data_IF_123991143252
#
_entry.id   IF_123991143252
#
_cell.length_a   1.000
_cell.length_b   1.000
_cell.length_c   1.000
_cell.angle_alpha   90.00
_cell.angle_beta   90.00
_cell.angle_gamma   90.00
#
_symmetry.space_group_name_H-M   'P 1'
#
loop_
_entity.id
_entity.type
_entity.pdbx_description
1 polymer ?
#
# COMPACT_ATOMS: atom_id res chain seq x y z
N UNK A 1 7.46 14.50 12.72
CA UNK A 1 7.84 13.00 12.93
C UNK A 1 6.58 12.35 12.08
N UNK A 2 6.47 11.66 11.53
CA UNK A 2 5.84 10.70 11.33
C UNK A 2 5.07 9.54 11.94
N UNK A 3 3.83 9.42 12.69
CA UNK A 3 3.50 8.36 13.61
C UNK A 3 2.77 7.13 12.52
N UNK A 4 2.87 6.16 13.10
CA UNK A 4 2.63 4.24 12.34
C UNK A 4 1.16 4.61 13.41
N UNK A 5 0.26 4.20 12.55
CA UNK A 5 -1.40 3.43 12.74
C UNK A 5 -1.85 1.95 12.37
N UNK A 6 -2.01 1.14 13.04
CA UNK A 6 -2.45 0.11 12.25
C UNK A 6 -3.71 -0.41 12.69
N UNK A 7 -4.93 -0.40 11.61
CA UNK A 7 -6.11 -1.21 11.83
C UNK A 7 -6.82 -2.16 11.74
N UNK A 8 -7.18 -3.74 11.95
CA UNK A 8 -7.58 -4.31 11.35
C UNK A 8 -9.28 -4.61 11.30
N UNK A 9 -9.91 -4.81 10.37
CA UNK A 9 -11.12 -5.35 10.41
C UNK A 9 -11.29 -7.19 10.16
N UNK A 10 -12.25 -7.65 10.83
CA UNK A 10 -12.70 -8.76 10.36
C UNK A 10 -14.47 -8.95 9.74
N UNK A 11 -14.80 -7.90 9.69
CA UNK A 11 -16.67 -7.73 9.23
C UNK A 11 -16.45 -6.50 8.30
N UNK A 12 -17.20 -6.79 6.92
CA UNK A 12 -17.52 -5.73 6.20
C UNK A 12 -18.01 -4.10 6.74
N UNK A 13 -17.40 -3.30 6.58
CA UNK A 13 -18.09 -2.30 6.99
C UNK A 13 -18.26 -1.71 8.53
N UNK A 14 -17.39 -2.63 9.49
CA UNK A 14 -16.75 -2.10 10.81
C UNK A 14 -16.29 -1.00 10.98
N UNK A 15 -16.59 -0.33 12.16
CA UNK A 15 -15.56 0.97 12.31
C UNK A 15 -14.48 0.44 13.36
N UNK A 16 -13.33 1.28 13.31
CA UNK A 16 -12.30 1.41 13.55
C UNK A 16 -11.93 2.69 14.59
N UNK A 17 -12.49 3.36 15.51
CA UNK A 17 -11.74 4.34 16.05
C UNK A 17 -10.36 4.33 16.49
N UNK A 18 -9.49 4.66 16.16
CA UNK A 18 -7.60 5.20 16.71
C UNK A 18 -7.54 6.44 17.51
N UNK A 19 -7.19 6.44 18.62
CA UNK A 19 -6.98 7.87 18.95
C UNK A 19 -5.47 7.81 18.27
N UNK A 20 -5.04 9.71 18.46
CA UNK A 20 -3.65 9.54 18.26
C UNK A 20 -3.07 9.22 19.45
N UNK A 21 -1.77 8.78 19.49
CA UNK A 21 -1.01 8.42 20.87
C UNK A 21 -0.50 10.06 21.62
N UNK A 22 -0.27 11.19 20.56
CA UNK A 22 -0.65 12.51 21.06
C UNK A 22 -1.25 13.37 19.88
N UNK A 23 -2.06 14.21 20.33
CA UNK A 23 -2.84 15.10 19.42
C UNK A 23 -2.27 15.68 18.69
N UNK A 24 -2.28 16.19 17.15
CA UNK A 24 -2.14 16.97 16.53
C UNK A 24 -2.34 18.27 17.00
N UNK A 25 -1.50 19.67 16.37
CA UNK A 25 -1.53 20.48 16.82
C UNK A 25 -2.70 21.01 15.30
N UNK A 26 -2.92 20.58 14.74
CA UNK A 26 -4.57 20.51 13.46
C UNK A 26 -4.25 19.27 13.01
N UNK A 27 -5.24 19.38 11.90
CA UNK A 27 -5.79 18.00 11.24
C UNK A 27 -4.78 17.38 10.47
N UNK A 28 -4.33 16.21 10.52
CA UNK A 28 -2.97 15.47 10.13
C UNK A 28 -3.69 15.03 8.39
N UNK A 29 -2.07 14.91 7.69
CA UNK A 29 -2.31 13.93 6.57
C UNK A 29 -2.22 12.70 6.68
N UNK A 30 -2.98 11.67 6.20
CA UNK A 30 -3.31 10.01 6.77
C UNK A 30 -3.02 9.17 5.17
N UNK A 31 -1.86 9.75 4.63
CA UNK A 31 -1.81 8.19 3.63
C UNK A 31 -1.41 7.21 4.38
N UNK A 32 -2.94 5.68 3.70
CA UNK A 32 -2.84 4.54 4.31
C UNK A 32 -2.93 4.27 2.89
N UNK A 33 -2.78 2.75 3.63
CA UNK A 33 -2.40 1.70 2.87
C UNK A 33 -2.69 -0.44 2.72
N UNK A 34 -3.19 -0.75 1.97
CA UNK A 34 -3.50 -2.11 2.64
C UNK A 34 -2.57 -3.43 2.79
N UNK A 35 -2.71 -4.12 3.04
CA UNK A 35 -1.24 -5.13 3.24
C UNK A 35 -1.82 -6.54 3.99
N UNK A 36 -3.54 -6.57 4.28
CA UNK A 36 -3.85 -8.22 4.52
C UNK A 36 -5.34 -8.13 3.63
N UNK A 37 -5.67 -8.75 3.20
CA UNK A 37 -6.87 -9.37 2.76
C UNK A 37 -6.89 -10.75 2.37
N UNK A 38 -8.26 -11.15 3.46
CA UNK A 38 -8.92 -12.07 3.13
C UNK A 38 -10.19 -12.11 2.30
N UNK A 39 -10.41 -12.65 1.19
CA UNK A 39 -11.40 -12.28 0.66
C UNK A 39 -12.22 -13.50 -0.58
N UNK A 40 -13.49 -13.56 -0.59
CA UNK A 40 -14.07 -14.87 -1.20
C UNK A 40 -14.10 -14.56 -3.28
N UNK A 41 -13.75 -15.79 -3.20
CA UNK A 41 -13.28 -16.03 -4.58
C UNK A 41 -14.82 -16.47 -5.35
N UNK A 42 -16.21 -16.65 -5.03
CA UNK A 42 -17.47 -16.64 -5.77
C UNK A 42 -17.73 -15.17 -5.57
N UNK A 43 -17.56 -14.37 -5.95
CA UNK A 43 -17.66 -12.83 -5.39
C UNK A 43 -16.49 -11.89 -6.16
N UNK A 44 -17.11 -11.07 -6.58
CA UNK A 44 -15.97 -9.63 -7.24
C UNK A 44 -14.84 -9.43 -6.54
N UNK A 45 -14.06 -9.48 -6.47
CA UNK A 45 -12.68 -8.61 -5.77
C UNK A 45 -12.97 -6.98 -5.39
N UNK A 46 -13.84 -6.54 -4.47
CA UNK A 46 -13.97 -5.15 -4.64
C UNK A 46 -14.37 -4.58 -3.14
N UNK A 47 -12.71 -3.95 -2.87
CA UNK A 47 -12.27 -3.42 -1.52
C UNK A 47 -12.10 -2.10 -1.45
N UNK A 48 -11.93 -0.87 -0.71
CA UNK A 48 -11.50 0.42 -0.54
C UNK A 48 -11.33 0.24 1.24
N UNK A 49 -9.67 0.62 1.56
CA UNK A 49 -9.80 1.50 3.10
C UNK A 49 -10.16 2.85 3.02
N UNK A 50 -10.80 3.12 3.83
CA UNK A 50 -11.43 4.55 4.03
C UNK A 50 -10.89 4.52 4.99
N UNK A 51 -10.80 6.50 5.61
CA UNK A 51 -10.86 7.24 6.86
C UNK A 51 -11.65 8.71 6.97
N UNK A 52 -12.81 7.74 6.75
CA UNK A 52 -14.04 9.00 6.49
C UNK A 52 -14.25 10.00 7.53
N UNK A 53 -13.40 9.90 8.73
CA UNK A 53 -13.81 11.37 9.42
C UNK A 53 -12.53 10.54 10.33
N UNK A 54 -11.81 11.92 10.55
CA UNK A 54 -10.71 12.60 11.27
C UNK A 54 -10.43 13.62 11.98
N UNK A 55 -10.03 13.82 13.28
CA UNK A 55 -9.93 15.12 14.09
C UNK A 55 -8.38 15.43 13.81
N UNK A 56 -8.08 16.43 14.75
CA UNK A 56 -6.48 16.43 15.42
C UNK A 56 -6.04 15.54 16.42
N UNK A 57 -7.42 14.72 16.88
CA UNK A 57 -6.97 13.83 18.22
C UNK A 57 -7.10 12.53 17.77
N UNK A 58 -8.06 12.04 16.87
CA UNK A 58 -8.43 10.37 16.59
C UNK A 58 -8.75 10.47 15.03
N UNK A 59 -8.89 9.28 14.79
CA UNK A 59 -9.27 8.85 12.94
C UNK A 59 -9.72 8.04 13.45
N UNK A 60 -11.06 7.63 12.83
CA UNK A 60 -12.20 6.61 12.12
C UNK A 60 -12.16 6.03 11.07
N UNK A 61 -11.49 4.71 11.10
CA UNK A 61 -11.25 4.00 9.98
C UNK A 61 -12.06 2.32 9.41
N UNK A 62 -11.83 2.12 8.35
CA UNK A 62 -12.69 1.07 7.95
C UNK A 62 -12.60 0.22 6.28
N UNK A 63 -13.03 -0.70 6.19
CA UNK A 63 -12.63 -1.15 4.73
C UNK A 63 -14.02 -1.33 4.09
N UNK A 64 -14.38 -0.55 3.09
CA UNK A 64 -15.53 -0.90 2.79
C UNK A 64 -16.14 -2.25 1.27
N UNK A 65 -16.91 -3.05 1.10
CA UNK A 65 -17.02 -3.56 0.21
C UNK A 65 -18.03 -3.12 -0.33
N UNK A 66 -18.64 -3.59 -1.97
CA UNK A 66 -19.83 -3.63 -2.22
C UNK A 66 -20.24 -4.50 -3.54
N UNK A 67 -21.32 -4.27 -4.04
CA UNK A 67 -21.21 -5.19 -5.29
C UNK A 67 -21.31 -6.63 -5.09
N UNK A 68 -21.93 -7.26 -3.59
CA UNK A 68 -21.77 -8.52 -3.05
C UNK A 68 -20.63 -9.13 -2.69
N UNK A 69 -19.85 -8.20 -2.62
CA UNK A 69 -18.33 -8.57 -2.58
C UNK A 69 -17.88 -8.82 -0.96
N UNK A 70 -17.46 -9.79 -0.68
CA UNK A 70 -17.54 -10.46 0.89
C UNK A 70 -15.86 -10.02 1.05
N UNK A 71 -15.76 -9.20 2.06
CA UNK A 71 -14.47 -9.51 2.92
C UNK A 71 -14.31 -9.93 4.43
N UNK A 72 -13.50 -11.39 4.65
CA UNK A 72 -13.35 -12.00 5.55
C UNK A 72 -11.45 -11.10 6.67
N UNK A 73 -11.55 -10.96 5.78
CA UNK A 73 -10.56 -9.84 7.01
C UNK A 73 -9.54 -8.69 6.31
N UNK A 74 -9.39 -7.67 7.18
CA UNK A 74 -7.87 -6.58 6.29
C UNK A 74 -7.50 -6.02 7.26
N UNK A 75 -6.49 -5.64 6.72
CA UNK A 75 -5.16 -4.30 7.23
C UNK A 75 -5.07 -3.41 6.41
N UNK A 76 -4.85 -2.71 7.33
CA UNK A 76 -4.35 -1.63 6.79
C UNK A 76 -3.57 -0.38 7.47
N UNK A 77 -2.21 0.09 7.02
CA UNK A 77 -1.41 0.82 7.66
C UNK A 77 -1.53 2.58 7.61
N UNK A 78 -1.34 3.42 8.24
CA UNK A 78 -1.89 4.49 8.24
C UNK A 78 -0.28 5.48 8.63
N UNK A 79 0.39 6.15 7.70
CA UNK A 79 1.49 6.91 7.49
C UNK A 79 1.10 8.21 7.97
N UNK A 80 0.55 8.23 9.50
CA UNK A 80 0.52 9.82 10.03
C UNK A 80 1.35 10.69 9.92
N UNK A 81 1.14 11.87 9.71
CA UNK A 81 1.79 13.27 8.96
C UNK A 81 1.28 14.56 9.73
N UNK A 82 2.12 14.76 10.33
CA UNK A 82 1.83 16.62 10.73
C UNK A 82 1.43 17.58 10.16
N UNK A 83 0.35 18.46 10.12
CA UNK A 83 0.44 19.49 8.71
C UNK A 83 2.09 20.14 8.43
N UNK A 84 2.63 20.38 9.92
CA UNK A 84 3.80 21.16 9.93
C UNK A 84 5.13 19.92 9.24
N UNK A 85 4.79 18.73 9.14
CA UNK A 85 5.90 17.87 7.95
C UNK A 85 5.93 18.08 6.56
N UNK A 86 6.26 19.45 6.43
CA UNK A 86 5.96 19.97 4.89
C UNK A 86 7.71 19.42 3.76
N UNK A 87 7.62 18.44 4.42
CA UNK A 87 9.25 17.69 3.80
C UNK A 87 8.05 16.98 2.51
N UNK A 88 7.41 16.54 3.60
CA UNK A 88 6.00 15.35 2.59
C UNK A 88 5.34 15.93 1.55
N UNK A 89 5.26 15.36 0.48
CA UNK A 89 4.00 15.69 -0.50
C UNK A 89 3.62 14.05 -0.63
N UNK A 90 2.16 14.04 -0.27
CA UNK A 90 0.76 13.28 -0.49
C UNK A 90 0.07 13.38 -1.41
N UNK A 91 -0.71 12.22 -2.16
CA UNK A 91 -1.73 12.23 -2.60
C UNK A 91 -2.10 11.04 -2.93
N UNK A 92 -3.48 11.15 -3.86
CA UNK A 92 -4.27 9.61 -4.38
C UNK A 92 -4.56 10.00 -5.85
N UNK A 93 -4.72 8.85 -6.59
CA UNK A 93 -4.68 9.18 -7.74
C UNK A 93 -5.13 7.46 -8.25
N UNK A 94 -6.85 7.42 -9.19
CA UNK A 94 -7.70 6.42 -9.22
C UNK A 94 -7.79 6.17 -10.43
N UNK A 95 -7.72 4.84 -11.36
CA UNK A 95 -7.69 4.46 -12.70
C UNK A 95 -9.15 4.21 -12.82
N UNK A 96 -10.30 4.78 -13.52
CA UNK A 96 -11.92 4.12 -13.28
C UNK A 96 -12.44 3.41 -14.28
N UNK A 97 -11.86 2.06 -14.65
CA UNK A 97 -12.06 1.84 -16.14
C UNK A 97 -13.20 1.40 -16.16
N UNK A 98 -14.28 0.87 -15.11
CA UNK A 98 -15.65 1.09 -15.83
C UNK A 98 -16.59 2.34 -15.95
N UNK A 99 -16.04 3.19 -15.92
CA UNK A 99 -16.40 4.48 -16.09
C UNK A 99 -15.72 4.94 -17.30
N UNK A 100 -14.23 4.39 -17.56
CA UNK A 100 -13.47 5.14 -18.55
C UNK A 100 -12.18 4.04 -18.89
N UNK A 101 -13.14 2.87 -19.65
CA UNK A 101 -12.28 1.86 -20.37
C UNK A 101 -11.18 1.83 -20.96
N UNK A 102 -10.92 3.25 -21.58
CA UNK A 102 -9.75 3.71 -22.22
C UNK A 102 -8.67 4.61 -20.70
N UNK A 103 -9.30 4.52 -19.98
CA UNK A 103 -8.31 5.20 -18.56
C UNK A 103 -7.03 4.79 -19.11
N UNK A 104 -5.75 5.67 -19.05
CA UNK A 104 -4.53 5.41 -19.56
C UNK A 104 -3.71 4.64 -18.31
N UNK A 105 -3.27 3.76 -18.49
CA UNK A 105 -2.06 3.07 -16.92
C UNK A 105 -1.32 3.85 -16.54
N UNK A 106 -1.03 5.21 -17.44
CA UNK A 106 0.10 5.76 -16.84
C UNK A 106 -0.38 7.24 -16.81
N UNK A 107 -0.26 8.12 -15.73
CA UNK A 107 -0.55 9.63 -15.62
C UNK A 107 0.47 10.43 -14.73
N UNK A 108 0.97 11.34 -15.19
CA UNK A 108 1.37 12.27 -14.51
C UNK A 108 0.79 13.25 -13.45
N UNK A 109 2.04 13.17 -11.78
CA UNK A 109 1.41 13.68 -11.20
C UNK A 109 2.19 14.59 -10.87
N UNK A 110 1.56 15.96 -11.19
CA UNK A 110 3.30 17.25 -10.27
C UNK A 110 2.61 17.35 -9.13
N UNK A 111 3.51 17.53 -8.48
CA UNK A 111 3.71 18.23 -7.16
C UNK A 111 3.51 19.30 -7.36
N UNK A 112 2.26 19.72 -5.67
CA UNK A 112 1.76 21.35 -5.64
C UNK A 112 2.93 22.37 -5.56
N UNK A 113 4.52 21.71 -5.07
CA UNK A 113 5.41 22.59 -4.92
C UNK A 113 6.81 21.74 -5.68
N UNK A 114 7.78 22.02 -6.39
CA UNK A 114 8.81 21.39 -6.70
C UNK A 114 9.61 20.96 -5.06
N UNK A 115 10.36 20.26 -5.33
CA UNK A 115 11.65 19.73 -4.48
C UNK A 115 13.37 20.52 -5.02
N UNK A 116 14.06 20.29 -3.99
CA UNK A 116 15.13 20.78 -4.31
C UNK A 116 16.12 20.32 -5.34
N UNK A 117 15.85 18.53 -5.30
CA UNK A 117 16.54 17.50 -5.70
C UNK A 117 15.53 16.33 -5.77
N UNK A 118 15.51 16.01 -7.33
CA UNK A 118 14.21 14.52 -7.35
C UNK A 118 13.79 14.19 -6.35
N UNK A 119 12.68 13.88 -5.65
CA UNK A 119 12.22 12.75 -4.34
C UNK A 119 12.54 11.77 -4.54
N UNK A 120 12.91 10.92 -3.77
CA UNK A 120 11.66 9.49 -3.06
C UNK A 120 10.32 9.65 -3.22
N UNK A 121 10.04 8.40 -4.36
CA UNK A 121 8.45 8.54 -4.23
C UNK A 121 8.29 6.96 -3.93
N UNK A 122 7.14 7.10 -3.66
CA UNK A 122 6.39 5.44 -2.86
C UNK A 122 4.97 5.51 -3.43
N UNK A 123 4.76 4.43 -3.91
CA UNK A 123 2.96 4.34 -4.56
C UNK A 123 2.82 2.75 -3.59
N UNK A 124 1.38 2.79 -3.62
CA UNK A 124 0.78 1.84 -2.76
C UNK A 124 -0.44 2.11 -3.20
N UNK A 125 -1.56 0.51 -2.82
CA UNK A 125 -3.36 0.38 -3.13
C UNK A 125 -3.61 0.97 -1.60
N UNK A 126 -4.55 1.47 -1.79
CA UNK A 126 -5.87 1.57 -1.10
C UNK A 126 -7.81 1.11 -1.43
N UNK A 127 -7.32 0.82 -3.01
CA UNK A 127 -8.34 0.57 -3.40
C UNK A 127 -8.08 -0.47 -4.48
N UNK A 128 -9.11 -1.77 -4.81
CA UNK A 128 -8.80 -2.66 -5.57
C UNK A 128 -10.14 -3.06 -5.96
N UNK A 129 -10.67 -3.24 -7.31
CA UNK A 129 -11.99 -3.50 -7.93
C UNK A 129 -11.75 -4.68 -9.21
N UNK A 130 -11.88 -5.76 -8.86
CA UNK A 130 -11.40 -6.80 -9.78
C UNK A 130 -12.41 -7.25 -10.13
N UNK A 131 -12.99 -8.02 -11.45
CA UNK A 131 -13.95 -9.24 -11.79
C UNK A 131 -13.83 -10.38 -10.49
N UNK A 132 -14.15 -11.86 -10.77
CA UNK A 132 -13.85 -12.75 -10.24
C UNK A 132 -13.51 -14.16 -11.18
N UNK A 133 -13.57 -13.93 -12.73
CA UNK A 133 -13.91 -15.04 -13.59
C UNK A 133 -12.18 -14.88 -13.61
N UNK A 134 -11.18 -13.52 -13.45
CA UNK A 134 -10.15 -13.85 -14.58
C UNK A 134 -9.01 -13.57 -13.17
N UNK A 135 -7.78 -13.70 -13.27
CA UNK A 135 -7.24 -13.98 -12.27
C UNK A 135 -6.58 -12.26 -11.62
N UNK A 136 -5.99 -12.31 -10.72
CA UNK A 136 -6.20 -11.05 -9.58
C UNK A 136 -5.01 -10.67 -10.44
N UNK A 137 -4.20 -9.10 -11.17
CA UNK A 137 -3.29 -9.07 -11.75
C UNK A 137 -3.18 -7.36 -11.56
N UNK A 138 -2.44 -6.53 -10.92
CA UNK A 138 -2.47 -5.60 -10.81
C UNK A 138 -0.51 -4.79 -10.22
N UNK A 139 -0.22 -3.74 -11.01
CA UNK A 139 0.91 -3.66 -10.11
C UNK A 139 0.94 -1.62 -10.00
N UNK A 140 1.47 -1.27 -9.35
CA UNK A 140 1.43 0.29 -9.09
C UNK A 140 3.19 0.77 -8.87
N UNK A 141 3.42 1.55 -9.76
CA UNK A 141 4.68 2.11 -9.71
C UNK A 141 5.07 3.42 -9.74
N UNK A 142 6.18 4.25 -9.05
CA UNK A 142 6.49 5.16 -9.72
C UNK A 142 8.03 5.88 -10.89
N UNK A 143 7.61 6.54 -11.80
CA UNK A 143 8.56 7.03 -13.02
C UNK A 143 8.91 7.62 -13.40
N UNK A 144 9.97 8.19 -13.85
CA UNK A 144 10.38 9.42 -14.28
C UNK A 144 10.29 10.68 -13.42
N UNK A 145 10.72 10.12 -11.85
CA UNK A 145 10.98 10.96 -10.83
C UNK A 145 11.95 12.46 -11.32
N UNK A 146 11.57 13.59 -11.08
CA UNK A 146 12.24 14.92 -11.29
C UNK A 146 11.70 15.60 -10.16
N UNK A 147 12.14 16.95 -10.20
CA UNK A 147 11.97 17.77 -9.61
C UNK A 147 10.18 18.59 -8.71
N UNK A 148 9.58 18.60 -9.99
CA UNK A 148 8.19 19.10 -10.43
C UNK A 148 7.19 17.87 -10.28
N UNK A 149 7.12 16.40 -10.21
CA UNK A 149 6.28 15.38 -10.15
C UNK A 149 7.04 14.37 -10.48
N UNK A 150 6.07 12.95 -11.22
CA UNK A 150 6.33 11.71 -11.04
C UNK A 150 5.44 10.93 -12.02
N UNK A 151 5.61 10.29 -13.14
CA UNK A 151 4.69 9.49 -13.66
C UNK A 151 4.59 8.07 -12.80
N UNK A 152 2.70 8.15 -12.28
CA UNK A 152 2.09 7.10 -11.60
C UNK A 152 1.75 6.32 -12.63
N UNK A 153 2.00 4.90 -12.68
CA UNK A 153 1.66 3.85 -13.13
C UNK A 153 0.88 2.98 -12.67
N UNK A 154 -0.34 2.32 -12.83
CA UNK A 154 -1.33 1.57 -12.74
C UNK A 154 -1.69 0.63 -14.05
N UNK A 155 -1.20 -0.49 -13.71
CA UNK A 155 -1.23 -1.52 -15.05
C UNK A 155 -1.87 -2.64 -14.36
N UNK A 156 -2.23 -3.43 -15.61
CA UNK A 156 -2.58 -4.89 -15.41
C UNK A 156 -2.29 -5.32 -16.96
N UNK A 157 -2.02 -6.92 -16.51
CA UNK A 157 -2.15 -7.95 -17.83
C UNK A 157 -2.78 -8.60 -17.97
N UNK A 158 -2.63 -9.59 -19.33
CA UNK A 158 -3.08 -10.58 -19.59
C UNK A 158 -4.97 -10.45 -19.75
N UNK A 159 -5.77 -11.25 -19.36
CA UNK A 159 -6.71 -11.50 -19.36
C UNK A 159 -7.96 -10.85 -18.04
N UNK A 160 -6.69 -10.21 -17.03
CA UNK A 160 -7.29 -9.75 -15.69
C UNK A 160 -8.37 -8.74 -16.26
N UNK A 161 -9.68 -8.62 -15.38
CA UNK A 161 -10.83 -7.60 -15.56
C UNK A 161 -10.64 -6.47 -14.19
N UNK A 162 -9.40 -5.42 -14.77
CA UNK A 162 -9.42 -4.49 -13.57
C UNK A 162 -10.28 -3.37 -14.10
N UNK A 163 -11.83 -3.44 -13.00
CA UNK A 163 -12.44 -2.38 -12.78
C UNK A 163 -11.93 -1.12 -12.34
N UNK A 164 -11.29 -0.73 -11.23
CA UNK A 164 -10.73 0.34 -10.75
C UNK A 164 -9.30 -0.37 -9.95
N UNK A 165 -8.46 0.81 -9.75
CA UNK A 165 -7.66 0.48 -8.69
C UNK A 165 -7.19 2.11 -8.29
N UNK A 166 -7.12 2.51 -7.10
CA UNK A 166 -6.72 3.57 -6.10
C UNK A 166 -5.07 3.58 -5.51
N UNK A 167 -4.58 4.01 -5.79
CA UNK A 167 -2.94 4.21 -5.06
C UNK A 167 -2.88 5.56 -4.35
N UNK A 168 -2.47 5.15 -3.23
CA UNK A 168 -1.69 6.45 -2.58
C UNK A 168 -0.69 6.22 -2.94
N UNK A 169 0.17 7.77 -2.78
CA UNK A 169 1.56 8.05 -3.10
C UNK A 169 2.22 8.92 -1.63
N UNK A 170 3.49 9.25 -1.81
CA UNK A 170 4.11 9.64 -0.74
C UNK A 170 5.55 9.57 -1.23
N UNK A 171 6.09 11.33 -1.38
CA UNK A 171 7.43 11.60 -1.83
C UNK A 171 7.70 12.82 -0.94
N UNK A 172 8.96 12.90 -0.37
CA UNK A 172 10.16 13.39 0.24
C UNK A 172 11.52 13.57 -0.15
N UNK A 173 12.11 14.32 0.58
CA UNK A 173 13.15 14.56 0.05
C UNK A 173 14.64 13.55 -0.30
N UNK A 174 15.22 13.05 -1.49
CA UNK A 174 16.07 11.98 -1.52
C UNK A 174 17.08 11.61 -0.27
N UNK A 175 17.49 13.28 0.44
CA UNK A 175 18.73 13.00 1.46
C UNK A 175 17.51 13.32 2.88
N UNK A 176 16.66 12.91 2.56
CA UNK A 176 15.81 13.24 4.29
C UNK A 176 16.91 11.64 5.45
N UNK A 177 16.75 12.61 6.50
CA UNK A 177 17.67 11.48 7.51
C UNK A 177 16.36 10.44 8.22
N UNK A 178 16.94 9.64 8.72
CA UNK A 178 15.79 8.45 9.45
C UNK A 178 14.68 8.21 8.99
N UNK A 179 14.82 8.31 7.11
CA UNK A 179 13.83 7.33 6.79
C UNK A 179 14.67 6.63 5.31
N UNK A 180 13.73 5.45 5.85
CA UNK A 180 13.85 4.70 4.26
C UNK A 180 13.01 3.80 3.61
N UNK A 181 12.73 3.94 2.16
CA UNK A 181 11.71 3.23 2.24
C UNK A 181 12.69 2.77 0.69
N UNK A 182 11.52 1.47 -0.02
CA UNK A 182 11.86 0.60 -1.41
C UNK A 182 10.39 -0.21 -1.64
N UNK A 183 10.49 -0.72 -2.55
CA UNK A 183 9.81 -1.47 -3.17
C UNK A 183 10.13 -3.32 -2.85
N UNK A 184 9.54 -4.35 -2.72
CA UNK A 184 10.04 -5.32 -2.44
C UNK A 184 8.70 -6.40 -3.61
N UNK A 185 9.52 -7.55 -3.90
CA UNK A 185 8.79 -8.22 -4.31
C UNK A 185 8.87 -9.96 -3.68
N UNK A 186 8.04 -10.96 -4.31
CA UNK A 186 8.32 -12.30 -3.69
C UNK A 186 9.34 -12.95 -4.81
N UNK A 187 9.40 -11.88 -6.24
CA UNK A 187 10.22 -12.42 -7.29
C UNK A 187 11.99 -12.21 -6.64
N UNK A 188 12.23 -11.65 -5.45
CA UNK A 188 13.31 -11.27 -5.29
C UNK A 188 13.94 -12.76 -4.53
N UNK A 189 13.14 -13.86 -4.01
CA UNK A 189 13.90 -14.73 -3.33
C UNK A 189 12.74 -15.73 -4.02
N UNK A 190 12.30 -15.76 -4.95
CA UNK A 190 11.44 -17.02 -6.18
C UNK A 190 11.39 -16.93 -7.50
N UNK A 191 11.62 -17.74 -8.45
CA UNK A 191 11.15 -17.19 -9.78
C UNK A 191 9.32 -17.66 -9.91
N UNK A 192 8.42 -17.24 -10.56
CA UNK A 192 7.24 -17.29 -10.45
C UNK A 192 6.35 -18.51 -10.86
N UNK A 193 7.47 -19.63 -10.99
CA UNK A 193 7.10 -20.64 -11.92
C UNK A 193 6.87 -22.00 -10.26
N UNK A 194 7.17 -21.75 -9.04
CA UNK A 194 7.42 -21.82 -7.96
C UNK A 194 7.04 -21.75 -7.17
N UNK A 195 5.80 -22.75 -6.81
CA UNK A 195 4.62 -22.52 -5.86
C UNK A 195 5.12 -22.89 -4.34
N UNK A 196 4.65 -21.39 -3.42
CA UNK A 196 4.88 -21.38 -2.01
C UNK A 196 4.02 -20.33 -1.39
N UNK A 197 3.29 -20.63 -0.06
CA UNK A 197 2.59 -19.73 1.09
C UNK A 197 3.16 -19.00 1.22
N UNK A 198 4.64 -18.92 1.82
CA UNK A 198 5.68 -18.36 2.19
C UNK A 198 7.19 -17.62 1.68
N UNK A 199 7.08 -16.26 1.92
CA UNK A 199 8.14 -15.53 1.34
C UNK A 199 8.81 -14.47 2.51
N UNK A 200 9.81 -14.90 2.09
CA UNK A 200 11.10 -13.52 3.39
C UNK A 200 12.18 -13.66 2.59
N UNK A 201 12.79 -12.32 3.09
CA UNK A 201 14.11 -11.80 2.74
C UNK A 201 14.55 -11.03 3.70
N UNK A 202 15.49 -10.27 4.16
CA UNK A 202 16.38 -10.09 4.94
C UNK A 202 16.67 -8.35 3.99
N UNK A 203 16.86 -7.30 4.24
CA UNK A 203 16.54 -6.09 3.88
C UNK A 203 17.96 -4.92 4.85
N UNK A 204 18.64 -4.78 4.45
CA UNK A 204 19.67 -3.32 5.12
C UNK A 204 18.77 -2.07 4.57
N UNK A 205 18.89 -1.17 5.58
CA UNK A 205 18.86 0.35 5.69
C UNK A 205 19.58 1.00 5.46
N UNK A 206 20.70 0.33 4.16
CA UNK A 206 21.86 0.99 3.40
C UNK A 206 21.66 2.63 3.26
N UNK A 207 22.79 3.08 3.86
CA UNK A 207 22.60 4.57 4.16
C UNK A 207 22.00 5.80 4.78
N UNK A 208 21.03 5.10 5.98
CA UNK A 208 19.83 5.38 6.22
C UNK A 208 20.93 5.03 8.29
N UNK A 209 21.00 5.73 8.86
CA UNK A 209 21.06 5.68 10.31
C UNK A 209 19.71 5.90 11.00
N UNK A 210 19.28 4.40 12.07
CA UNK A 210 18.30 4.66 12.56
C UNK A 210 18.97 4.73 13.99
N UNK A 211 18.86 5.43 14.75
CA UNK A 211 19.18 5.67 16.47
C UNK A 211 18.42 4.60 17.39
N UNK A 212 17.26 4.39 17.08
CA UNK A 212 16.35 3.08 17.99
C UNK A 212 15.46 2.76 16.82
N UNK A 213 14.99 1.25 17.25
CA UNK A 213 14.18 0.68 16.30
C UNK A 213 13.31 1.60 15.55
N UNK A 214 13.16 1.43 14.24
CA UNK A 214 12.31 2.22 13.85
C UNK A 214 10.77 1.87 13.33
N UNK A 215 9.73 2.64 13.22
CA UNK A 215 8.25 2.03 13.14
C UNK A 215 8.54 1.93 11.56
N UNK A 216 7.49 0.68 10.67
CA UNK A 216 7.54 -0.07 9.66
C UNK A 216 6.10 0.35 9.22
N UNK A 217 5.80 1.10 8.18
CA UNK A 217 4.48 1.26 7.48
C UNK A 217 5.31 0.49 6.39
N UNK A 218 4.04 -0.66 5.98
CA UNK A 218 3.44 -1.49 4.95
C UNK A 218 2.92 -1.90 4.26
N UNK A 219 2.43 -1.81 3.02
CA UNK A 219 1.24 -1.55 2.03
C UNK A 219 2.04 -2.02 0.94
N UNK A 220 0.40 -2.98 -0.10
CA UNK A 220 0.87 -4.08 -0.91
C UNK A 220 0.62 -2.53 -2.19
N UNK A 221 1.81 -3.06 -3.50
CA UNK A 221 1.71 -2.26 -4.55
C UNK A 221 1.82 -3.54 -5.66
N UNK A 222 1.74 -4.25 -5.45
CA UNK A 222 1.61 -5.73 -6.89
C UNK A 222 1.25 -7.08 -6.34
N UNK A 223 -0.16 -7.28 -6.80
CA UNK A 223 -0.62 -8.31 -6.89
C UNK A 223 -0.43 -9.27 -8.38
N UNK A 224 -0.20 -10.67 -8.31
CA UNK A 224 -0.84 -11.65 -9.50
C UNK A 224 -1.23 -13.03 -8.78
N UNK A 225 -2.56 -13.25 -8.59
CA UNK A 225 -2.94 -14.30 -8.05
C UNK A 225 -4.32 -14.92 -8.89
N UNK A 226 -4.39 -15.83 -8.40
CA UNK A 226 -5.63 -17.10 -9.06
C UNK A 226 -6.62 -16.94 -8.54
N UNK A 227 -7.71 -16.62 -9.79
CA UNK A 227 -9.05 -16.74 -8.98
C UNK A 227 -9.88 -17.94 -8.61
N UNK A 228 -9.20 -18.91 -8.82
CA UNK A 228 -9.94 -20.46 -8.32
C UNK A 228 -10.43 -20.44 -6.63
N UNK A 229 -9.33 -19.55 -6.18
CA UNK A 229 -9.46 -19.45 -4.52
C UNK A 229 -9.76 -18.46 -4.22
N UNK A 230 -10.16 -17.92 -2.90
CA UNK A 230 -9.73 -16.90 -2.34
C UNK A 230 -8.51 -15.95 -2.32
N UNK A 231 -8.94 -14.55 -2.58
CA UNK A 231 -8.37 -13.75 -2.25
C UNK A 231 -7.29 -13.73 -0.73
N UNK A 232 -6.22 -14.11 -0.51
CA UNK A 232 -5.28 -14.27 0.56
C UNK A 232 -4.38 -14.12 0.69
N UNK A 233 -3.57 -12.81 0.93
CA UNK A 233 -2.70 -12.16 1.00
C UNK A 233 -2.05 -11.01 2.35
N UNK A 234 -0.91 -11.46 3.19
CA UNK A 234 -0.60 -10.87 3.90
C UNK A 234 0.91 -10.24 3.62
N UNK A 235 1.21 -9.12 4.13
CA UNK A 235 2.65 -8.08 3.98
C UNK A 235 2.41 -7.50 5.53
N UNK A 236 3.87 -8.37 5.97
CA UNK A 236 4.22 -8.30 7.09
C UNK A 236 6.08 -7.85 7.37
N UNK A 237 6.29 -7.47 8.44
CA UNK A 237 7.72 -6.82 8.65
C UNK A 237 7.94 -7.87 9.70
N UNK A 238 9.07 -8.34 10.24
CA UNK A 238 9.83 -8.75 11.50
C UNK A 238 11.36 -8.72 11.70
N UNK A 239 12.05 -9.24 12.25
CA UNK A 239 13.39 -8.60 12.82
C UNK A 239 13.87 -7.35 12.46
N UNK A 240 12.98 -6.55 13.03
CA UNK A 240 13.22 -4.81 12.90
C UNK A 240 14.43 -4.52 14.01
N UNK A 241 15.78 -4.23 13.53
CA UNK A 241 16.41 -4.04 14.15
C UNK A 241 16.80 -2.02 13.69
N UNK A 242 17.95 -1.74 13.84
CA UNK A 242 18.47 -0.26 13.40
C UNK A 242 19.01 -0.13 12.40
N UNK A 243 19.39 -1.36 11.70
CA UNK A 243 19.95 -1.93 10.54
C UNK A 243 19.05 -2.43 9.57
N UNK A 244 18.13 -3.08 9.94
CA UNK A 244 17.98 -4.19 9.42
C UNK A 244 16.31 -4.43 9.29
N UNK A 245 15.64 -5.16 8.86
CA UNK A 245 14.45 -5.53 9.05
C UNK A 245 14.28 -7.20 8.20
N UNK A 246 13.43 -8.32 8.23
CA UNK A 246 12.99 -9.03 7.14
C UNK A 246 11.18 -9.19 7.04
N UNK A 247 11.42 -8.52 5.36
CA UNK A 247 9.64 -8.65 5.33
C UNK A 247 9.21 -9.73 4.64
N UNK A 248 7.67 -9.96 4.93
CA UNK A 248 7.20 -10.97 4.73
C UNK A 248 5.90 -11.07 3.64
N UNK A 249 5.81 -11.59 2.37
CA UNK A 249 4.80 -11.73 1.77
C UNK A 249 3.99 -13.05 1.20
N UNK A 250 2.82 -12.83 2.18
CA UNK A 250 2.72 -14.36 2.38
C UNK A 250 1.03 -14.86 1.89
N UNK A 251 0.85 -16.61 1.20
CA UNK A 251 -0.78 -16.42 1.15
C UNK A 251 -1.04 -18.14 2.25
N UNK A 252 -1.77 -18.62 1.82
CA UNK A 252 -2.29 -19.67 2.73
C UNK A 252 -3.44 -20.17 1.84
N UNK A 253 -3.91 -21.21 2.82
CA UNK A 253 -5.05 -22.41 1.92
C UNK A 253 -4.49 -22.46 0.55
N UNK A 254 -5.86 -22.73 -0.62
CA UNK A 254 -5.81 -23.17 -1.91
C UNK A 254 -5.38 -22.12 -2.96
N UNK A 255 -5.08 -21.11 -1.46
CA UNK A 255 -4.47 -19.31 -2.67
C UNK A 255 -3.52 -19.93 -3.46
N UNK A 256 -3.44 -19.79 -4.47
CA UNK A 256 -2.22 -19.55 -5.57
C UNK A 256 -1.70 -18.15 -5.92
N UNK A 257 -0.88 -17.60 -5.22
CA UNK A 257 0.14 -16.25 -5.26
C UNK A 257 1.23 -16.75 -6.04
N UNK A 258 0.88 -16.32 -7.57
CA UNK A 258 2.17 -15.90 -8.50
C UNK A 258 3.70 -15.45 -8.43
N UNK A 259 2.80 -14.07 -8.20
CA UNK A 259 3.83 -12.65 -7.68
C UNK A 259 2.76 -11.40 -6.44
N UNK A 260 4.14 -11.57 -5.35
CA UNK A 260 3.37 -9.57 -5.08
C UNK A 260 4.24 -9.05 -4.61
N UNK A 261 4.05 -7.56 -4.28
CA UNK A 261 4.96 -7.13 -3.96
C UNK A 261 4.59 -5.92 -2.84
N UNK A 262 4.93 -5.23 -2.47
CA UNK A 262 4.62 -4.48 -1.23
C UNK A 262 5.68 -2.98 -1.15
N UNK A 263 5.16 -1.68 -0.68
CA UNK A 263 6.26 -0.64 -0.37
C UNK A 263 6.52 -0.82 1.28
N UNK A 264 7.78 -0.45 1.61
CA UNK A 264 8.25 -0.64 2.86
C UNK A 264 8.47 1.03 3.10
N UNK A 265 8.32 1.88 4.22
CA UNK A 265 8.53 3.07 5.03
C UNK A 265 9.22 2.82 6.52
N UNK A 266 10.21 2.84 6.82
CA UNK A 266 10.77 2.91 7.57
C UNK A 266 11.33 4.12 8.10
N UNK A 267 11.05 4.48 9.23
CA UNK A 267 11.32 5.90 10.13
C UNK A 267 11.31 5.69 11.68
N UNK A 268 11.99 6.76 12.34
CA UNK A 268 11.91 7.42 13.52
C UNK A 268 11.40 8.79 14.25
#
# INVERSE_FOLDING_TARGET
MPDLYTFNTVTHGAETTLGFHRPFVARPRLPHGIRYLDMDTNRPIIVKSVIPVFTKDWMNCRFVTWADSILYGGIDDVFALAPSDLDFLTGEHMRYLWKDPQAPASVRIDFKRPFVTPPKVVVFFNRLEFDNNHNWRVVTTASDVDVNGFTLNIETWSDTVLHCAQTCWIAYPEDRKHIFSTSVSTLDVRPVNIQQHEHSKEISFTSVEFLKKPSVFFALNYLDIDCKANLRIRAFVDGISTTRLVWHIDSWDETLLYAAGATIIAFN
#
